data_IF_731091409701
#
_entry.id   IF_731091409701
#
_cell.length_a   1.000
_cell.length_b   1.000
_cell.length_c   1.000
_cell.angle_alpha   90.00
_cell.angle_beta   90.00
_cell.angle_gamma   90.00
#
_symmetry.space_group_name_H-M   'P 1'
#
loop_
_entity.id
_entity.type
_entity.pdbx_description
1 polymer ?
#
# COMPACT_ATOMS: atom_id res chain seq x y z
N UNK A 1 1.47 12.03 -0.57
CA UNK A 1 0.21 11.12 -0.68
C UNK A 1 0.85 10.72 -2.40
N UNK A 2 0.45 9.63 -2.50
CA UNK A 2 1.40 9.07 -3.35
C UNK A 2 -0.31 8.68 -4.82
N UNK A 3 -0.08 9.43 -5.66
CA UNK A 3 -1.57 9.48 -6.64
C UNK A 3 -0.82 9.73 -7.91
N UNK A 4 0.11 9.02 -8.40
CA UNK A 4 0.85 8.69 -9.36
C UNK A 4 1.68 7.07 -9.51
N UNK A 5 1.54 6.74 -10.27
CA UNK A 5 2.22 5.35 -10.90
C UNK A 5 4.04 5.79 -10.45
N UNK A 6 4.58 6.16 -11.08
CA UNK A 6 6.15 6.60 -10.42
C UNK A 6 6.02 6.75 -9.06
N UNK A 7 6.01 7.67 -8.46
CA UNK A 7 5.67 7.73 -7.07
C UNK A 7 5.19 6.34 -6.15
N UNK A 8 4.20 5.58 -6.89
CA UNK A 8 3.64 4.54 -6.33
C UNK A 8 5.30 3.34 -6.36
N UNK A 9 5.45 3.32 -7.54
CA UNK A 9 6.44 2.38 -7.91
C UNK A 9 8.09 2.34 -6.81
N UNK A 10 8.12 4.07 -6.76
CA UNK A 10 9.26 4.15 -5.99
C UNK A 10 9.09 4.07 -4.73
N UNK A 11 7.96 4.02 -3.72
CA UNK A 11 7.01 3.34 -2.49
C UNK A 11 7.43 1.91 -2.60
N UNK A 12 7.19 1.33 -3.37
CA UNK A 12 6.73 -0.27 -3.68
C UNK A 12 8.46 -0.98 -3.40
N UNK A 13 9.26 -0.22 -4.24
CA UNK A 13 10.59 -0.55 -4.31
C UNK A 13 11.52 -0.40 -2.57
N UNK A 14 10.71 0.59 -1.95
CA UNK A 14 11.39 1.05 -0.36
C UNK A 14 10.93 0.23 0.54
N UNK A 15 10.10 -0.52 0.34
CA UNK A 15 9.66 -1.57 1.15
C UNK A 15 10.32 -2.85 1.44
N UNK A 16 11.25 -2.81 2.69
CA UNK A 16 11.94 -4.29 3.12
C UNK A 16 11.46 -5.28 3.14
N UNK A 17 11.62 -6.39 2.80
CA UNK A 17 11.31 -8.00 2.79
C UNK A 17 10.89 -8.18 4.44
N UNK A 18 11.66 -7.79 4.98
CA UNK A 18 11.00 -7.96 6.69
C UNK A 18 10.69 -6.95 7.86
N UNK A 19 9.61 -5.70 6.85
CA UNK A 19 8.77 -4.65 7.10
C UNK A 19 7.56 -5.24 8.17
N UNK A 20 7.21 -4.55 8.87
CA UNK A 20 6.08 -4.82 9.73
C UNK A 20 5.36 -3.23 9.12
N UNK A 21 4.06 -3.25 8.69
CA UNK A 21 3.36 -2.79 8.03
C UNK A 21 2.39 -2.13 8.59
N UNK A 22 1.97 -1.00 9.58
CA UNK A 22 0.69 -0.69 10.32
C UNK A 22 -0.12 -0.03 8.99
N UNK A 23 -1.38 -0.26 8.68
CA UNK A 23 -2.32 -0.16 7.42
C UNK A 23 -3.17 0.90 8.80
N UNK A 24 -4.17 1.87 7.79
CA UNK A 24 -5.18 2.51 8.29
C UNK A 24 -5.38 2.45 7.07
N UNK A 25 -6.91 2.75 6.89
CA UNK A 25 -7.78 2.50 6.18
C UNK A 25 -9.51 3.67 6.13
N UNK A 26 -9.40 4.35 4.49
CA UNK A 26 -10.24 5.47 4.85
C UNK A 26 -11.31 4.73 3.72
N UNK A 27 -12.51 5.37 3.64
CA UNK A 27 -13.86 5.53 2.80
C UNK A 27 -15.19 5.30 2.98
N UNK A 28 -15.72 4.97 2.59
CA UNK A 28 -17.27 4.83 3.07
C UNK A 28 -18.20 3.96 3.33
N UNK A 29 -18.56 3.25 4.24
CA UNK A 29 -18.84 2.24 4.36
C UNK A 29 -17.72 0.59 4.32
N UNK A 30 -16.96 1.02 4.50
CA UNK A 30 -15.36 -0.30 4.75
C UNK A 30 -16.34 -1.11 4.80
N UNK A 31 -15.76 -1.98 3.90
CA UNK A 31 -16.43 -3.49 3.68
C UNK A 31 -16.36 -4.40 2.33
N UNK A 32 -17.11 -5.05 2.20
CA UNK A 32 -17.55 -6.20 0.61
C UNK A 32 -18.04 -5.02 -0.03
N UNK A 33 -19.16 -4.17 -0.14
CA UNK A 33 -19.91 -3.39 -0.48
C UNK A 33 -19.98 -2.29 -0.49
N UNK A 34 -18.74 -1.54 0.28
CA UNK A 34 -18.19 -0.34 0.59
C UNK A 34 -17.11 0.48 -0.72
N UNK A 35 -16.55 1.63 -0.55
CA UNK A 35 -15.61 2.18 -1.16
C UNK A 35 -14.16 2.32 -0.27
N UNK A 36 -13.48 1.83 -0.80
CA UNK A 36 -11.85 2.55 -0.12
C UNK A 36 -11.38 3.50 -1.07
N UNK A 37 -11.02 4.35 -0.39
CA UNK A 37 -10.34 5.53 -1.16
C UNK A 37 -9.16 6.23 -0.81
N UNK A 38 -8.68 5.86 0.20
CA UNK A 38 -7.33 6.22 1.20
C UNK A 38 -6.59 4.67 1.85
N UNK A 39 -5.52 4.36 1.74
CA UNK A 39 -4.92 3.76 2.45
C UNK A 39 -3.63 4.52 3.02
N UNK A 40 -3.09 4.25 4.24
CA UNK A 40 -2.28 4.80 5.03
C UNK A 40 -1.15 3.85 5.15
N UNK A 41 -0.04 3.71 5.01
CA UNK A 41 1.26 3.12 5.15
C UNK A 41 1.93 3.44 6.14
N UNK A 42 2.19 2.88 7.28
CA UNK A 42 3.91 3.68 7.73
C UNK A 42 4.48 1.84 7.53
N UNK A 43 5.74 2.16 7.11
CA UNK A 43 6.67 0.58 7.45
C UNK A 43 8.04 0.81 8.38
N UNK A 44 7.93 0.54 9.58
CA UNK A 44 8.71 -0.14 10.15
C UNK A 44 10.17 -1.77 9.90
N UNK A 45 11.53 -1.02 9.92
CA UNK A 45 11.65 0.14 10.83
C UNK A 45 11.96 1.16 10.26
N UNK A 46 11.73 1.64 9.06
CA UNK A 46 12.43 2.18 8.17
C UNK A 46 11.46 4.06 8.51
N UNK A 47 10.27 4.07 9.43
CA UNK A 47 9.65 4.77 9.72
C UNK A 47 9.32 6.12 8.56
N UNK A 48 8.71 5.24 7.44
CA UNK A 48 8.33 5.69 6.16
C UNK A 48 6.75 5.72 6.09
N UNK A 49 6.05 6.63 6.47
CA UNK A 49 4.65 7.02 6.18
C UNK A 49 4.19 7.60 4.80
N UNK A 50 3.40 6.99 4.08
CA UNK A 50 2.89 7.12 3.21
C UNK A 50 1.23 7.01 3.36
N UNK A 51 0.40 8.36 2.25
CA UNK A 51 -1.26 7.68 1.89
C UNK A 51 -1.10 7.36 -0.03
N UNK A 52 -1.59 6.37 0.09
CA UNK A 52 -1.97 5.92 -0.85
C UNK A 52 -3.32 6.80 -1.45
N UNK A 53 -3.43 7.19 -2.26
CA UNK A 53 -4.50 7.55 -3.11
C UNK A 53 -5.25 6.71 -4.08
N UNK A 54 -6.03 5.96 -3.24
CA UNK A 54 -6.74 4.63 -3.89
C UNK A 54 -7.68 4.92 -4.93
N UNK A 55 -8.48 5.65 -4.75
CA UNK A 55 -9.91 6.97 -5.55
C UNK A 55 -8.98 7.11 -7.04
N UNK A 56 -7.35 7.78 -6.76
CA UNK A 56 -7.41 8.14 -7.88
C UNK A 56 -6.64 7.08 -8.97
N UNK A 57 -6.26 5.91 -8.25
CA UNK A 57 -5.49 5.38 -8.75
C UNK A 57 -6.10 4.04 -9.06
N UNK A 58 -7.50 3.76 -8.26
CA UNK A 58 -8.14 2.61 -8.28
C UNK A 58 -7.29 1.01 -8.20
N UNK A 59 -7.55 0.26 -9.01
CA UNK A 59 -7.09 -1.14 -9.18
C UNK A 59 -5.29 -0.73 -9.24
N UNK A 60 -4.59 -0.19 -9.97
CA UNK A 60 -3.41 0.31 -10.29
C UNK A 60 -2.64 0.47 -8.81
N UNK A 61 -3.63 0.81 -7.86
CA UNK A 61 -2.84 1.36 -6.62
C UNK A 61 -2.37 -0.23 -6.18
N UNK A 62 -2.98 -1.00 -6.20
CA UNK A 62 -2.70 -2.63 -5.60
C UNK A 62 -1.96 -3.50 -6.94
N UNK A 63 -2.38 -3.39 -8.32
CA UNK A 63 -1.79 -3.96 -8.93
C UNK A 63 -0.16 -3.51 -9.82
N UNK A 64 -0.17 -2.31 -10.15
CA UNK A 64 1.26 -1.56 -10.42
C UNK A 64 2.15 -2.32 -9.63
N UNK A 65 3.29 -3.18 -10.72
CA UNK A 65 4.49 -3.55 -10.50
C UNK A 65 5.65 -2.37 -10.19
N UNK A 66 6.49 -2.60 -8.80
CA UNK A 66 7.65 -1.56 -8.82
C UNK A 66 9.06 -2.70 -9.51
N UNK A 67 10.35 -1.96 -9.73
CA UNK A 67 11.21 -2.28 -10.11
C UNK A 67 11.81 -4.08 -9.72
N UNK A 68 11.87 -4.50 -8.54
CA UNK A 68 11.37 -5.86 -8.59
C UNK A 68 10.12 -7.02 -8.69
N UNK A 69 9.36 -6.40 -9.39
CA UNK A 69 8.06 -6.88 -10.14
C UNK A 69 7.42 -6.81 -9.03
N UNK A 70 7.52 -6.92 -7.44
CA UNK A 70 6.17 -6.92 -6.67
C UNK A 70 5.45 -5.78 -6.37
N UNK A 71 3.94 -6.08 -6.22
CA UNK A 71 2.36 -5.22 -6.14
C UNK A 71 2.60 -5.13 -4.67
N UNK A 72 1.82 -3.75 -4.53
CA UNK A 72 0.96 -3.46 -3.07
C UNK A 72 0.32 -4.72 -3.13
N UNK A 73 -0.19 -5.63 -3.75
CA UNK A 73 -1.37 -6.43 -3.27
C UNK A 73 -0.26 -7.72 -2.62
N UNK A 74 0.80 -7.98 -3.48
CA UNK A 74 1.52 -8.85 -3.29
C UNK A 74 2.51 -8.78 -1.82
N UNK A 75 2.51 -7.55 -1.31
CA UNK A 75 3.24 -7.48 -0.57
C UNK A 75 2.03 -7.75 0.89
N UNK A 76 0.43 -7.57 0.77
CA UNK A 76 -0.20 -7.35 1.74
C UNK A 76 -0.59 -8.77 1.70
N UNK A 77 -0.41 -9.78 0.74
CA UNK A 77 -0.54 -11.11 0.68
C UNK A 77 0.59 -12.03 1.32
N UNK A 78 1.71 -11.26 1.15
CA UNK A 78 2.62 -12.38 2.15
C UNK A 78 2.55 -12.94 3.44
N UNK A 79 2.13 -14.09 4.08
CA UNK A 79 2.41 -14.31 5.07
C UNK A 79 3.57 -13.87 5.78
N UNK A 80 4.88 -13.75 5.41
CA UNK A 80 5.86 -13.49 5.87
C UNK A 80 6.08 -11.93 6.57
N UNK A 81 5.58 -10.84 5.84
CA UNK A 81 5.43 -9.52 5.97
C UNK A 81 4.34 -9.40 7.10
N UNK A 82 4.49 -8.75 8.22
CA UNK A 82 3.55 -8.28 9.19
C UNK A 82 2.73 -7.39 9.08
N UNK A 83 1.36 -7.15 8.90
CA UNK A 83 0.33 -6.69 8.95
C UNK A 83 -0.55 -6.28 10.08
N UNK A 84 -0.22 -4.56 10.92
CA UNK A 84 -0.87 -4.02 12.10
C UNK A 84 -1.99 -3.28 11.25
N UNK A 85 -3.15 -3.67 11.81
CA UNK A 85 -4.52 -2.99 11.41
C UNK A 85 -4.87 -2.00 13.28
#
# INVERSE_FOLDING_TARGET
MISSLTVLKDFIDSIPADATLYLDLEGKSLGRNGTLTIVTILVHPIKVTRLIDVQTLGSAAFTTPGTNGKTIKAILEDPQISKCL
#
